data_IF_354901397587
#
_entry.id   IF_354901397587
#
_cell.length_a   1.000
_cell.length_b   1.000
_cell.length_c   1.000
_cell.angle_alpha   90.00
_cell.angle_beta   90.00
_cell.angle_gamma   90.00
#
_symmetry.space_group_name_H-M   'P 1'
#
loop_
_entity.id
_entity.type
_entity.pdbx_description
1 polymer ?
#
# COMPACT_ATOMS: atom_id res chain seq x y z
N UNK A 1 27.63 -17.96 -3.37
CA UNK A 1 26.35 -17.79 -3.50
C UNK A 1 26.29 -16.67 -4.82
N UNK A 2 25.96 -17.73 -5.79
CA UNK A 2 25.57 -17.36 -7.31
C UNK A 2 24.20 -16.27 -7.37
N UNK A 3 24.83 -14.76 -7.34
CA UNK A 3 23.24 -13.91 -7.58
C UNK A 3 23.25 -13.86 -9.07
N UNK A 4 22.14 -14.88 -9.25
CA UNK A 4 21.57 -14.92 -10.67
C UNK A 4 20.76 -13.14 -10.70
N UNK A 5 21.80 -11.97 -11.48
CA UNK A 5 21.14 -10.89 -11.90
C UNK A 5 20.02 -11.06 -12.55
N UNK A 6 18.56 -10.85 -12.70
CA UNK A 6 17.57 -10.55 -13.64
C UNK A 6 17.92 -10.22 -14.86
N UNK A 7 18.32 -10.18 -15.90
CA UNK A 7 19.15 -9.40 -17.24
C UNK A 7 17.94 -9.20 -17.59
N UNK A 8 16.39 -9.56 -16.94
CA UNK A 8 15.02 -8.76 -17.62
C UNK A 8 14.62 -8.13 -16.60
N UNK A 9 14.08 -6.87 -16.84
CA UNK A 9 13.26 -5.96 -15.55
C UNK A 9 12.06 -5.81 -16.27
N UNK A 10 10.50 -6.02 -15.89
CA UNK A 10 9.27 -5.85 -16.32
C UNK A 10 9.44 -4.31 -16.53
N UNK A 11 8.69 -4.17 -17.96
CA UNK A 11 7.98 -2.70 -18.00
C UNK A 11 7.03 -2.65 -17.20
N UNK A 12 7.13 -1.31 -16.71
CA UNK A 12 5.85 -0.67 -15.54
C UNK A 12 4.54 -1.08 -16.11
N UNK A 13 4.12 -0.50 -17.38
CA UNK A 13 2.91 -0.51 -18.20
C UNK A 13 2.42 -1.76 -18.67
N UNK A 14 3.31 -2.81 -17.92
CA UNK A 14 2.80 -4.25 -18.07
C UNK A 14 2.41 -4.89 -16.67
N UNK A 15 2.21 -4.10 -15.75
CA UNK A 15 1.65 -4.01 -14.94
C UNK A 15 0.33 -4.00 -14.97
N UNK A 16 -0.31 -4.90 -14.47
CA UNK A 16 -2.57 -4.75 -14.84
C UNK A 16 -2.85 -4.19 -13.17
N UNK A 17 -1.55 -4.59 -12.02
CA UNK A 17 -2.65 -4.05 -10.89
C UNK A 17 -2.18 -2.70 -11.01
N UNK A 18 -2.83 -2.16 -10.25
CA UNK A 18 -3.52 -0.80 -10.20
C UNK A 18 -3.62 -0.45 -8.63
N UNK A 19 -2.75 0.80 -7.66
CA UNK A 19 -2.74 1.12 -6.57
C UNK A 19 -3.01 2.48 -6.92
N UNK A 20 -4.06 3.15 -5.80
CA UNK A 20 -4.28 4.69 -5.65
C UNK A 20 -3.52 5.08 -4.53
N UNK A 21 -2.94 5.79 -4.31
CA UNK A 21 -1.90 6.49 -3.78
C UNK A 21 -1.73 8.07 -3.36
N UNK A 22 -2.21 8.62 -2.44
CA UNK A 22 -2.01 10.28 -2.12
C UNK A 22 -0.61 10.36 -2.20
N UNK A 23 -0.96 11.90 -2.88
CA UNK A 23 0.74 12.25 -3.37
C UNK A 23 1.76 12.24 -2.22
N UNK A 24 1.10 12.50 -0.80
CA UNK A 24 2.52 12.58 0.47
C UNK A 24 2.74 11.18 0.66
N UNK A 25 1.97 9.95 0.48
CA UNK A 25 2.26 8.54 0.26
C UNK A 25 3.56 8.14 -0.56
N UNK A 26 2.81 8.92 -1.88
CA UNK A 26 3.77 9.10 -2.99
C UNK A 26 5.23 9.55 -2.58
N UNK A 27 5.57 10.59 -2.48
CA UNK A 27 6.36 11.51 -1.70
C UNK A 27 7.48 11.09 -0.60
N UNK A 28 6.71 10.23 -0.23
CA UNK A 28 7.34 9.23 1.44
C UNK A 28 7.93 8.04 0.54
N UNK A 29 7.04 7.52 -0.29
CA UNK A 29 7.51 5.79 -0.80
C UNK A 29 9.10 6.93 -2.06
N UNK A 30 9.59 7.44 -2.47
CA UNK A 30 10.56 7.65 -3.38
C UNK A 30 10.89 8.32 -2.67
N UNK A 31 11.29 8.82 -1.33
CA UNK A 31 12.11 9.07 -0.32
C UNK A 31 12.99 7.84 -0.03
N UNK A 32 11.73 7.38 0.49
CA UNK A 32 12.04 6.20 1.94
C UNK A 32 12.26 4.95 1.66
N UNK A 33 12.23 4.51 0.14
CA UNK A 33 12.19 3.30 -0.51
C UNK A 33 10.73 2.46 -0.04
N UNK A 34 10.08 3.05 0.92
CA UNK A 34 8.66 2.50 1.31
C UNK A 34 7.66 3.39 2.40
N UNK A 35 6.66 3.14 2.34
CA UNK A 35 5.52 3.75 2.72
C UNK A 35 4.08 2.56 3.32
N UNK A 36 3.34 3.54 3.56
CA UNK A 36 2.24 2.19 4.19
C UNK A 36 0.59 2.81 3.81
N UNK A 37 0.06 2.21 3.74
CA UNK A 37 -0.86 2.41 3.45
C UNK A 37 -2.48 1.58 4.36
N UNK A 38 -3.36 2.37 4.25
CA UNK A 38 -4.79 1.62 4.92
C UNK A 38 -6.02 1.74 4.16
N UNK A 39 -6.46 0.64 4.38
CA UNK A 39 -7.68 0.66 3.18
C UNK A 39 -8.92 -0.29 4.08
N UNK A 40 -10.15 0.21 3.68
CA UNK A 40 -11.33 -1.03 3.62
C UNK A 40 -11.41 -2.09 2.56
N UNK A 41 -10.81 -1.71 1.54
CA UNK A 41 -10.35 -2.54 0.57
C UNK A 41 -8.82 -3.66 0.81
N UNK A 42 -9.88 -4.49 0.38
CA UNK A 42 -8.54 -5.87 0.43
C UNK A 42 -7.91 -5.87 -1.25
N UNK A 43 -6.40 -5.91 -1.05
CA UNK A 43 -5.38 -5.92 -2.14
C UNK A 43 -4.43 -7.06 -1.92
N UNK A 44 -3.96 -7.83 -3.19
CA UNK A 44 -3.38 -8.44 -2.47
C UNK A 44 -1.65 -8.82 -2.29
N UNK A 45 -1.27 -9.52 -2.14
CA UNK A 45 0.32 -9.56 -1.94
C UNK A 45 0.63 -9.30 -3.40
N UNK A 46 1.52 -8.79 -3.88
CA UNK A 46 2.41 -8.38 -5.31
C UNK A 46 2.98 -6.97 -5.90
N UNK A 47 3.27 -6.80 -6.76
CA UNK A 47 3.71 -5.47 -7.70
C UNK A 47 2.31 -4.88 -8.24
N UNK A 48 2.29 -3.36 -8.20
CA UNK A 48 1.22 -2.52 -8.21
C UNK A 48 1.69 -1.33 -9.12
N UNK A 49 1.38 -1.08 -9.81
CA UNK A 49 1.47 0.39 -10.58
C UNK A 49 0.78 1.04 -9.75
N UNK A 50 1.51 2.58 -9.72
CA UNK A 50 0.90 3.60 -8.93
C UNK A 50 0.04 4.28 -9.61
N UNK A 51 -0.85 4.88 -9.25
CA UNK A 51 -1.70 5.78 -9.67
C UNK A 51 -1.85 6.90 -8.73
N UNK A 52 -1.76 8.12 -8.76
CA UNK A 52 -2.18 9.53 -7.79
C UNK A 52 -3.28 9.58 -7.59
N UNK A 53 -3.69 9.74 -6.28
CA UNK A 53 -5.64 9.32 -6.02
C UNK A 53 -5.79 11.13 -6.16
N UNK A 54 -5.08 11.58 -6.26
CA UNK A 54 -5.22 13.22 -6.64
C UNK A 54 -5.47 14.02 -8.10
N UNK A 55 -4.18 13.48 -8.93
CA UNK A 55 -4.71 13.74 -10.43
C UNK A 55 -4.75 12.77 -11.27
N UNK A 56 -4.68 11.19 -10.78
CA UNK A 56 -5.32 10.41 -11.53
C UNK A 56 -4.05 10.23 -12.56
N UNK A 57 -2.94 10.24 -12.30
CA UNK A 57 -2.25 10.50 -13.29
C UNK A 57 -1.50 8.74 -12.87
N UNK A 58 -0.97 8.02 -14.10
CA UNK A 58 0.00 6.93 -13.28
C UNK A 58 1.44 7.87 -13.17
N UNK A 59 1.67 7.31 -11.77
CA UNK A 59 3.47 7.75 -11.21
C UNK A 59 4.49 6.76 -11.78
N UNK A 60 5.50 6.80 -12.48
CA UNK A 60 6.66 6.27 -12.87
C UNK A 60 7.36 5.60 -11.72
N UNK A 61 6.87 4.31 -10.91
CA UNK A 61 7.05 3.93 -10.08
C UNK A 61 5.99 2.95 -9.82
N UNK A 62 6.34 1.42 -9.44
CA UNK A 62 5.90 0.55 -8.90
C UNK A 62 5.79 0.34 -7.53
N UNK A 63 4.97 -0.55 -6.69
CA UNK A 63 5.20 -0.54 -4.83
C UNK A 63 4.87 -2.16 -4.93
N UNK A 64 5.64 -2.68 -4.25
CA UNK A 64 5.40 -4.35 -3.59
C UNK A 64 4.61 -4.26 -2.04
N UNK A 65 3.24 -4.95 -1.97
CA UNK A 65 2.81 -5.01 -1.08
C UNK A 65 3.22 -5.97 -0.14
N UNK A 66 4.53 -6.10 1.00
CA UNK A 66 5.30 -7.52 0.98
C UNK A 66 4.51 -7.72 2.06
N UNK A 67 3.52 -6.67 3.24
CA UNK A 67 3.26 -7.39 4.35
C UNK A 67 1.40 -6.60 4.32
N UNK A 68 0.59 -7.45 4.89
CA UNK A 68 -1.00 -7.19 5.14
C UNK A 68 -1.25 -7.61 6.52
N UNK A 69 -1.78 -6.39 7.47
CA UNK A 69 -2.61 -6.45 8.36
C UNK A 69 -3.97 -6.38 8.11
N UNK A 70 -4.81 -6.81 9.39
CA UNK A 70 -6.33 -6.78 9.23
C UNK A 70 -6.84 -6.84 10.56
N UNK A 71 -7.55 -6.13 10.93
CA UNK A 71 -8.05 -5.15 12.32
C UNK A 71 -9.56 -5.00 11.91
N UNK A 72 -10.58 -5.53 13.03
CA UNK A 72 -11.61 -4.42 13.23
C UNK A 72 -11.66 -3.08 14.07
N UNK A 73 -12.68 -2.58 13.95
CA UNK A 73 -12.78 -1.05 14.73
C UNK A 73 -12.73 -1.38 15.90
N UNK A 74 -13.15 -2.45 16.45
CA UNK A 74 -13.23 -2.96 17.81
C UNK A 74 -12.20 -3.90 18.59
N UNK A 75 -12.02 -4.60 17.04
CA UNK A 75 -10.45 -5.26 17.35
C UNK A 75 -9.37 -3.91 17.43
N UNK A 76 -9.13 -2.88 16.84
CA UNK A 76 -8.51 -1.71 17.21
C UNK A 76 -8.72 -1.16 19.34
N UNK A 77 -9.41 -1.11 19.37
CA UNK A 77 -10.18 -0.82 20.53
C UNK A 77 -9.67 -1.51 21.42
N UNK A 78 -10.06 -2.93 21.30
CA UNK A 78 -9.62 -3.84 22.46
C UNK A 78 -8.36 -3.76 22.21
N UNK A 79 -7.49 -3.88 21.78
CA UNK A 79 -5.96 -4.18 21.52
C UNK A 79 -5.41 -2.45 22.16
N UNK A 80 -5.78 -1.45 22.02
CA UNK A 80 -5.13 -0.10 22.12
C UNK A 80 -5.45 0.64 22.86
N UNK A 81 -7.01 0.58 23.35
CA UNK A 81 -8.02 0.96 24.56
C UNK A 81 -9.04 2.06 23.78
N UNK A 82 -9.96 2.83 23.85
CA UNK A 82 -10.89 3.49 23.45
C UNK A 82 -10.48 5.22 23.39
N UNK A 83 -9.32 5.34 24.07
CA UNK A 83 -8.28 6.60 24.09
C UNK A 83 -7.89 7.03 23.13
N UNK A 84 -7.00 5.43 22.74
CA UNK A 84 -6.14 5.64 21.66
C UNK A 84 -6.28 5.64 20.18
N UNK A 85 -7.96 5.12 20.17
CA UNK A 85 -8.30 5.48 18.43
C UNK A 85 -9.74 6.25 18.16
N UNK A 86 -9.41 7.25 18.06
CA UNK A 86 -10.28 7.72 16.94
C UNK A 86 -11.27 7.31 15.99
N UNK A 87 -12.90 7.31 16.40
CA UNK A 87 -14.02 6.75 15.75
C UNK A 87 -14.00 7.36 14.61
N UNK A 88 -13.44 8.99 14.47
CA UNK A 88 -14.03 9.69 13.62
C UNK A 88 -13.38 9.65 12.07
N UNK A 89 -11.86 8.68 12.37
CA UNK A 89 -11.26 8.38 11.51
C UNK A 89 -11.51 7.63 10.69
N UNK A 90 -12.90 6.80 11.10
CA UNK A 90 -12.73 5.22 10.39
C UNK A 90 -14.83 5.28 10.30
N UNK A 91 -15.11 6.52 10.26
CA UNK A 91 -16.61 6.95 10.10
C UNK A 91 -16.81 6.03 8.32
N UNK A 92 -15.78 6.01 7.69
CA UNK A 92 -16.01 5.40 5.82
C UNK A 92 -16.00 3.55 5.97
N UNK A 93 -15.86 3.23 7.62
CA UNK A 93 -15.76 1.86 7.48
C UNK A 93 -16.96 1.59 8.23
N UNK A 94 -17.54 0.85 7.52
CA UNK A 94 -19.04 0.09 7.90
C UNK A 94 -18.21 -0.92 9.20
N UNK A 95 -19.75 -0.61 10.27
CA UNK A 95 -19.52 -1.53 11.88
C UNK A 95 -19.54 -2.90 11.43
N UNK A 96 -18.09 -2.98 12.00
CA UNK A 96 -17.82 -4.86 12.06
C UNK A 96 -16.67 -5.20 10.68
N UNK A 97 -16.79 -3.94 9.49
CA UNK A 97 -16.05 -4.14 8.52
C UNK A 97 -13.91 -4.37 9.04
N UNK A 98 -13.92 -4.32 7.91
CA UNK A 98 -12.15 -4.65 8.26
C UNK A 98 -11.91 -4.21 7.88
N UNK A 99 -10.26 -3.41 8.36
CA UNK A 99 -9.61 -2.29 8.24
C UNK A 99 -8.62 -2.71 7.84
N UNK A 100 -7.48 -3.23 6.62
CA UNK A 100 -6.63 -3.32 5.98
C UNK A 100 -5.14 -2.60 6.32
N UNK A 101 -4.33 -3.07 6.79
CA UNK A 101 -2.79 -2.08 6.42
C UNK A 101 -1.46 -2.88 6.11
N UNK A 102 -1.49 -2.40 5.40
CA UNK A 102 -0.34 -2.60 4.38
C UNK A 102 0.78 -1.71 4.22
N UNK A 103 2.04 -2.67 4.57
CA UNK A 103 3.47 -1.99 3.70
C UNK A 103 3.45 -2.30 2.31
N UNK A 104 3.97 -0.75 2.07
CA UNK A 104 4.39 -0.80 0.63
C UNK A 104 6.09 -0.33 0.61
N UNK A 105 6.58 -1.28 -0.39
CA UNK A 105 7.78 -1.09 -0.87
C UNK A 105 8.20 -0.53 -1.68
N UNK A 106 9.03 0.51 -2.52
CA UNK A 106 9.11 0.69 -3.71
C UNK A 106 9.61 -0.38 -4.25
N UNK A 107 9.55 -0.38 -5.54
CA UNK A 107 9.88 -1.83 -6.14
C UNK A 107 10.92 -1.10 -7.73
N UNK A 108 12.11 -1.42 -7.44
CA UNK A 108 13.32 -0.69 -8.26
C UNK A 108 14.25 -1.82 -8.98
N UNK A 109 14.06 -3.29 -8.40
CA UNK A 109 14.96 -4.50 -8.80
C UNK A 109 14.38 -5.41 -9.84
N UNK A 110 12.91 -5.32 -9.98
CA UNK A 110 12.11 -6.64 -11.08
C UNK A 110 11.35 -5.20 -12.17
N UNK A 111 11.32 -4.45 -11.77
CA UNK A 111 10.64 -2.66 -12.83
C UNK A 111 11.46 -2.43 -13.44
N UNK A 112 11.44 -1.40 -14.26
CA UNK A 112 12.01 -0.96 -15.33
C UNK A 112 10.92 0.14 -15.45
#
# INVERSE_FOLDING_TARGET
MNYTTLKFKLEIERIGNVLDIDELKIKEAMESGKTTLISSRFFNKGIYRVRNASNGRFESMAVNIDKIGAVTYEGLVKELGEGCVDKGLWKEVPEGDVIFFYSLKLESDFVK
#
